data_IF_661152009719
#
_entry.id   IF_661152009719
#
_cell.length_a   1.000
_cell.length_b   1.000
_cell.length_c   1.000
_cell.angle_alpha   90.00
_cell.angle_beta   90.00
_cell.angle_gamma   90.00
#
_symmetry.space_group_name_H-M   'P 1'
#
loop_
_entity.id
_entity.type
_entity.pdbx_description
1 polymer ?
#
# COMPACT_ATOMS: atom_id res chain seq x y z
N UNK A 1 -11.72 12.26 16.37
CA UNK A 1 -11.04 12.44 15.00
C UNK A 1 -9.95 12.33 15.14
N UNK A 2 -8.72 11.61 15.21
CA UNK A 2 -7.26 12.10 14.93
C UNK A 2 -7.42 13.59 13.22
N UNK A 3 -6.44 14.42 14.04
CA UNK A 3 -6.18 15.15 13.33
C UNK A 3 -4.27 15.22 13.25
N UNK A 4 -4.60 16.14 11.72
CA UNK A 4 -2.45 16.19 11.44
C UNK A 4 -2.15 17.77 11.01
N UNK A 5 -1.34 17.94 11.80
CA UNK A 5 -0.99 19.63 11.96
C UNK A 5 0.48 19.68 11.15
N UNK A 6 1.07 20.04 9.72
CA UNK A 6 1.95 19.98 9.49
C UNK A 6 2.60 21.25 9.34
N UNK A 7 3.91 21.48 10.23
CA UNK A 7 4.21 23.02 10.27
C UNK A 7 5.62 23.30 9.22
N UNK A 8 5.76 23.97 9.41
CA UNK A 8 7.10 24.41 8.56
C UNK A 8 7.22 24.31 6.85
N UNK A 9 5.85 23.91 6.28
CA UNK A 9 5.74 23.91 4.76
C UNK A 9 6.51 24.86 4.06
N UNK A 10 7.21 24.87 2.95
CA UNK A 10 7.45 25.81 2.88
C UNK A 10 6.50 26.46 1.30
N UNK A 11 6.50 27.90 1.40
CA UNK A 11 6.00 28.66 0.78
C UNK A 11 5.59 28.04 -0.69
N UNK A 12 6.61 27.82 -1.96
CA UNK A 12 6.22 27.36 -2.99
C UNK A 12 5.73 25.63 -2.73
N UNK A 13 6.02 25.12 -1.87
CA UNK A 13 5.46 23.41 -1.69
C UNK A 13 3.57 23.46 -1.71
N UNK A 14 3.51 25.09 -0.33
CA UNK A 14 2.07 25.07 -0.22
C UNK A 14 1.26 25.61 -1.29
N UNK A 15 2.24 26.30 -2.19
CA UNK A 15 1.39 27.11 -3.12
C UNK A 15 0.84 26.31 -4.32
N UNK A 16 1.77 25.39 -4.63
CA UNK A 16 2.05 24.15 -5.75
C UNK A 16 0.49 23.20 -5.05
N UNK A 17 0.51 23.09 -4.06
CA UNK A 17 -0.93 22.25 -3.19
C UNK A 17 -1.63 22.80 -3.73
N UNK A 18 -2.26 24.38 -2.89
CA UNK A 18 -3.40 25.16 -3.33
C UNK A 18 -3.74 25.40 -4.57
N UNK A 19 -2.97 25.41 -5.61
CA UNK A 19 -3.54 25.53 -6.91
C UNK A 19 -3.90 23.92 -7.84
N UNK A 20 -3.11 22.83 -7.01
CA UNK A 20 -3.50 21.37 -7.68
C UNK A 20 -4.81 20.99 -7.02
N UNK A 21 -5.37 21.38 -6.00
CA UNK A 21 -6.50 21.43 -4.73
C UNK A 21 -7.83 22.35 -5.65
N UNK A 22 -7.04 23.13 -6.44
CA UNK A 22 -8.07 24.21 -7.00
C UNK A 22 -8.78 23.66 -8.22
N UNK A 23 -7.00 23.25 -9.08
CA UNK A 23 -7.68 22.32 -9.99
C UNK A 23 -8.41 21.21 -10.13
N UNK A 24 -8.72 20.47 -8.65
CA UNK A 24 -9.34 19.24 -8.42
C UNK A 24 -10.46 19.42 -8.31
N UNK A 25 -10.76 20.91 -8.33
CA UNK A 25 -12.07 21.49 -7.56
C UNK A 25 -12.21 21.29 -5.83
N UNK A 26 -11.26 20.90 -5.23
CA UNK A 26 -11.52 20.58 -3.69
C UNK A 26 -10.63 21.45 -3.08
N UNK A 27 -11.23 21.51 -1.67
CA UNK A 27 -10.52 22.12 -0.68
C UNK A 27 -9.12 21.60 -0.35
N UNK A 28 -8.07 22.40 -0.06
CA UNK A 28 -6.88 21.72 0.20
C UNK A 28 -6.90 21.39 1.25
N UNK A 29 -7.53 21.37 2.46
CA UNK A 29 -7.72 20.52 3.18
C UNK A 29 -8.38 18.36 2.51
N UNK A 30 -9.47 18.56 1.95
CA UNK A 30 -9.49 17.61 1.28
C UNK A 30 -8.85 16.81 0.09
N UNK A 31 -8.58 17.54 -0.65
CA UNK A 31 -7.23 17.33 -1.05
C UNK A 31 -5.67 16.49 -0.33
N UNK A 32 -5.49 17.10 0.57
CA UNK A 32 -4.60 16.69 1.24
C UNK A 32 -4.70 15.45 1.63
N UNK A 33 -6.19 15.49 2.10
CA UNK A 33 -6.99 13.84 3.06
C UNK A 33 -6.86 13.17 1.99
N UNK A 34 -7.16 13.40 0.91
CA UNK A 34 -7.19 12.07 -0.02
C UNK A 34 -5.31 11.65 -0.29
N UNK A 35 -4.71 12.87 -0.62
CA UNK A 35 -3.30 12.58 -1.10
C UNK A 35 -2.77 11.23 -0.05
N UNK A 36 -2.96 11.96 1.42
CA UNK A 36 -2.43 11.01 2.28
C UNK A 36 -2.89 9.48 3.04
N UNK A 37 -3.99 9.63 2.50
CA UNK A 37 -5.17 8.52 2.53
C UNK A 37 -5.05 7.69 1.76
N UNK A 38 -4.71 7.87 0.55
CA UNK A 38 -3.91 6.67 -1.03
C UNK A 38 -2.70 6.64 -0.33
N UNK A 39 -1.54 7.19 -0.20
CA UNK A 39 -0.68 6.71 0.04
C UNK A 39 -0.42 5.74 1.24
N UNK A 40 -0.97 5.99 2.58
CA UNK A 40 -1.07 5.38 3.55
C UNK A 40 -1.76 3.67 3.09
N UNK A 41 -2.95 3.77 2.93
CA UNK A 41 -3.39 2.45 2.00
C UNK A 41 -2.21 1.41 1.19
N UNK A 42 -1.38 2.44 0.69
CA UNK A 42 -0.46 1.41 -0.11
C UNK A 42 0.83 0.66 0.55
N UNK A 43 0.39 -0.11 1.22
CA UNK A 43 1.58 -0.65 1.70
C UNK A 43 3.20 -0.55 0.55
N UNK A 44 4.17 -0.09 1.52
CA UNK A 44 5.82 -0.10 1.76
C UNK A 44 5.91 -1.73 1.13
N UNK A 45 7.38 -1.65 0.41
CA UNK A 45 7.83 -3.13 -0.13
C UNK A 45 8.57 -3.67 1.64
N UNK A 46 8.64 -2.67 2.49
CA UNK A 46 9.15 -3.36 3.87
C UNK A 46 8.02 -3.67 4.79
N UNK A 47 6.99 -2.67 4.58
CA UNK A 47 5.64 -3.76 5.35
C UNK A 47 5.23 -5.12 5.02
N UNK A 48 5.16 -5.11 3.09
CA UNK A 48 5.05 -6.42 3.01
C UNK A 48 5.79 -7.57 2.65
N UNK A 49 7.04 -7.06 3.25
CA UNK A 49 8.58 -8.21 3.46
C UNK A 49 7.85 -8.42 5.00
N UNK A 50 7.64 -7.57 6.02
CA UNK A 50 7.93 -7.85 7.41
C UNK A 50 5.92 -8.60 7.35
N UNK A 51 5.46 -8.51 6.71
CA UNK A 51 4.13 -9.73 6.38
C UNK A 51 4.26 -11.04 5.92
N UNK A 52 4.97 -10.78 5.05
CA UNK A 52 5.96 -12.21 4.22
C UNK A 52 6.70 -13.27 5.37
N UNK A 53 7.40 -12.41 6.02
CA UNK A 53 8.32 -13.08 6.83
C UNK A 53 7.58 -13.37 7.65
N UNK A 54 6.33 -12.89 8.34
CA UNK A 54 5.38 -13.49 9.58
C UNK A 54 4.76 -14.52 8.98
N UNK A 55 4.34 -14.86 7.54
CA UNK A 55 4.01 -15.73 6.92
C UNK A 55 5.16 -16.83 7.40
N UNK A 56 5.36 -17.72 8.43
CA UNK A 56 6.53 -18.67 8.49
C UNK A 56 5.54 -19.48 7.07
N UNK A 57 6.72 -19.99 6.62
CA UNK A 57 6.31 -20.18 4.87
C UNK A 57 5.81 -21.43 5.21
N UNK A 58 4.81 -21.86 4.35
CA UNK A 58 3.99 -23.24 4.77
C UNK A 58 5.16 -24.63 4.19
N UNK A 59 4.81 -25.45 5.38
CA UNK A 59 5.88 -26.42 5.68
C UNK A 59 5.25 -27.56 4.25
N UNK A 60 5.76 -27.08 3.12
CA UNK A 60 5.20 -28.49 2.48
C UNK A 60 6.45 -29.52 2.15
N UNK A 61 5.90 -30.78 2.20
CA UNK A 61 7.17 -31.90 2.14
C UNK A 61 7.29 -32.24 0.47
N UNK A 62 8.63 -32.44 -0.10
CA UNK A 62 8.67 -32.62 -0.96
C UNK A 62 8.04 -33.17 -2.05
N UNK A 63 7.69 -34.59 -1.63
CA UNK A 63 6.79 -35.66 -1.87
C UNK A 63 5.34 -35.51 -1.43
N UNK A 64 4.87 -34.54 -1.23
CA UNK A 64 3.68 -34.09 -1.02
C UNK A 64 3.35 -33.46 -2.54
N UNK A 65 4.04 -32.41 -2.98
CA UNK A 65 4.20 -31.37 -3.78
C UNK A 65 4.37 -32.12 -5.18
N UNK A 66 5.38 -33.67 -5.29
CA UNK A 66 5.14 -34.74 -6.24
C UNK A 66 3.88 -34.93 -6.62
N UNK A 67 3.43 -35.54 -5.88
CA UNK A 67 2.39 -36.47 -5.71
C UNK A 67 0.81 -35.77 -5.91
N UNK A 68 0.68 -34.38 -5.66
CA UNK A 68 -0.62 -33.67 -6.26
C UNK A 68 -0.19 -33.00 -7.67
N UNK A 69 1.35 -32.83 -8.24
CA UNK A 69 1.75 -32.79 -9.20
C UNK A 69 0.79 -33.75 -10.33
N UNK A 70 1.35 -35.01 -10.06
CA UNK A 70 1.22 -36.52 -10.80
C UNK A 70 -0.48 -36.68 -10.83
N UNK A 71 -0.83 -36.62 -9.50
CA UNK A 71 -2.25 -36.56 -9.77
C UNK A 71 -2.85 -35.63 -10.55
N UNK A 72 -2.48 -34.84 -11.16
CA UNK A 72 -3.49 -33.65 -11.68
C UNK A 72 -2.90 -33.88 -12.91
N UNK A 73 -1.59 -34.46 -13.34
CA UNK A 73 -1.41 -34.83 -14.58
C UNK A 73 -1.81 -36.15 -15.25
N UNK A 74 -2.02 -37.56 -14.24
CA UNK A 74 -2.43 -38.19 -14.53
C UNK A 74 -4.28 -38.67 -14.79
N UNK A 75 -4.76 -36.96 -14.16
CA UNK A 75 -6.03 -37.05 -14.46
C UNK A 75 -6.35 -36.08 -15.82
N UNK A 76 -5.50 -35.50 -17.19
CA UNK A 76 -5.75 -35.06 -18.10
C UNK A 76 -5.34 -36.47 -18.91
#
# INVERSE_FOLDING_TARGET
MPSVQIKDVPEDVHAVLRRRAAAAGQSLQEYLLTQVSEQARTPTLDEVLDRAGGRAGGRLRAGDAVRTIRRERDGR
#
